data_IF_230912403331
#
_entry.id   IF_230912403331
#
_cell.length_a   1.000
_cell.length_b   1.000
_cell.length_c   1.000
_cell.angle_alpha   90.00
_cell.angle_beta   90.00
_cell.angle_gamma   90.00
#
_symmetry.space_group_name_H-M   'P 1'
#
loop_
_entity.id
_entity.type
_entity.pdbx_description
1 polymer ?
#
# COMPACT_ATOMS: atom_id res chain seq x y z
N UNK A 1 1.84 10.50 0.23
CA UNK A 1 1.17 11.32 1.74
C UNK A 1 -0.35 10.36 1.71
N UNK A 2 -0.26 10.54 3.60
CA UNK A 2 -1.92 9.81 3.68
C UNK A 2 -2.06 10.94 4.80
N UNK A 3 -3.14 11.35 4.30
CA UNK A 3 -3.87 12.15 5.54
C UNK A 3 -5.30 11.79 6.03
N UNK A 4 -5.51 11.77 7.06
CA UNK A 4 -7.39 11.32 7.55
C UNK A 4 -8.32 12.61 7.65
N UNK A 5 -8.10 13.20 6.60
CA UNK A 5 -9.13 14.66 6.31
C UNK A 5 -10.27 14.64 6.56
N UNK A 6 -10.81 13.60 6.29
CA UNK A 6 -12.71 14.20 6.22
C UNK A 6 -13.20 12.76 6.27
N UNK A 7 -12.32 11.37 5.99
CA UNK A 7 -12.87 9.98 6.66
C UNK A 7 -11.73 8.67 6.55
N UNK A 8 -11.96 8.03 7.23
CA UNK A 8 -10.75 6.94 6.72
C UNK A 8 -10.61 6.98 5.79
N UNK A 9 -8.76 7.07 5.51
CA UNK A 9 -8.65 6.61 3.71
C UNK A 9 -8.42 5.45 3.86
N UNK A 10 -8.86 5.16 2.16
CA UNK A 10 -8.75 4.21 1.13
C UNK A 10 -7.99 3.78 0.95
N UNK A 11 -6.84 4.60 0.93
CA UNK A 11 -5.33 4.33 0.73
C UNK A 11 -4.56 2.88 1.75
N UNK A 12 -5.27 2.91 3.09
CA UNK A 12 -5.13 1.75 4.54
C UNK A 12 -6.58 0.81 4.18
N UNK A 13 -5.99 0.01 4.75
CA UNK A 13 -6.75 -1.74 5.08
C UNK A 13 -6.84 -1.63 7.12
N UNK A 14 -7.56 -2.00 7.05
CA UNK A 14 -8.08 -1.91 8.66
C UNK A 14 -8.12 -3.34 9.22
N UNK A 15 -7.54 -3.56 9.84
CA UNK A 15 -7.84 -5.21 10.69
C UNK A 15 -8.32 -5.51 12.04
N UNK A 16 -9.12 -5.62 12.22
CA UNK A 16 -9.95 -6.19 14.01
C UNK A 16 -9.95 -7.58 14.51
N UNK A 17 -9.27 -7.90 15.61
CA UNK A 17 -9.74 -9.21 16.47
C UNK A 17 -10.13 -9.13 17.70
N UNK A 18 -10.45 -10.05 17.99
CA UNK A 18 -10.55 -9.83 19.32
C UNK A 18 -11.58 -8.49 20.08
N UNK A 19 -12.18 -8.03 19.65
CA UNK A 19 -12.92 -6.67 20.09
C UNK A 19 -12.25 -5.57 19.87
N UNK A 20 -10.96 -5.68 19.06
CA UNK A 20 -10.36 -4.59 18.90
C UNK A 20 -11.82 -3.57 17.47
N UNK A 21 -11.18 -2.70 17.78
CA UNK A 21 -12.42 -1.32 16.95
C UNK A 21 -11.02 -0.09 16.14
N UNK A 22 -11.59 0.21 15.01
CA UNK A 22 -11.12 1.51 14.86
C UNK A 22 -12.51 2.64 14.40
N UNK A 23 -12.06 4.22 14.61
CA UNK A 23 -12.92 4.89 13.80
C UNK A 23 -12.60 6.33 13.97
N UNK A 24 -12.79 6.96 12.80
CA UNK A 24 -12.88 8.36 12.62
C UNK A 24 -13.11 9.41 13.56
N UNK A 25 -11.86 10.01 13.82
CA UNK A 25 -12.45 11.81 14.50
C UNK A 25 -12.21 12.73 14.17
N UNK A 26 -13.74 13.00 13.65
CA UNK A 26 -13.43 14.60 12.73
C UNK A 26 -13.46 15.76 13.64
N UNK A 27 -12.90 15.72 14.51
CA UNK A 27 -13.04 16.86 15.49
C UNK A 27 -10.84 17.09 15.30
N UNK A 28 -10.52 16.17 15.34
CA UNK A 28 -8.85 15.64 15.22
C UNK A 28 -8.26 15.57 13.81
N UNK A 29 -8.97 14.49 13.11
CA UNK A 29 -8.91 14.67 11.44
C UNK A 29 -7.66 13.19 11.53
N UNK A 30 -8.09 12.28 12.78
CA UNK A 30 -7.83 11.33 13.05
C UNK A 30 -8.19 9.93 13.16
N UNK A 31 -7.33 9.03 12.89
CA UNK A 31 -7.95 7.33 13.47
C UNK A 31 -7.50 6.78 14.53
N UNK A 32 -8.58 6.78 15.66
CA UNK A 32 -8.31 5.88 16.53
C UNK A 32 -8.26 4.10 16.25
N UNK A 33 -7.24 3.57 16.59
CA UNK A 33 -7.22 2.78 16.48
C UNK A 33 -7.29 1.83 18.34
N UNK A 34 -8.40 1.31 17.97
CA UNK A 34 -8.28 1.10 19.87
C UNK A 34 -8.46 -0.45 20.12
N UNK A 35 -7.46 -1.05 21.42
CA UNK A 35 -7.82 -2.48 21.55
C UNK A 35 -8.65 -2.85 23.12
N UNK A 36 -9.25 -3.57 22.93
CA UNK A 36 -10.43 -3.96 23.74
C UNK A 36 -9.30 -4.47 25.46
N UNK A 37 -10.37 -4.90 26.32
CA UNK A 37 -9.67 -5.67 27.66
C UNK A 37 -9.52 -7.33 27.40
N UNK A 38 -10.20 -7.62 26.53
CA UNK A 38 -9.26 -9.37 26.20
C UNK A 38 -8.18 -9.11 25.89
N UNK A 39 -7.49 -10.37 26.13
CA UNK A 39 -6.37 -10.79 25.56
C UNK A 39 -6.48 -11.11 24.26
N UNK A 40 -5.68 -10.62 23.15
CA UNK A 40 -5.79 -10.50 21.59
C UNK A 40 -6.50 -10.03 20.97
N UNK A 41 -6.81 -9.29 21.87
CA UNK A 41 -7.26 -7.67 21.37
C UNK A 41 -7.00 -7.00 20.66
N UNK A 42 -7.17 -6.49 19.05
CA UNK A 42 -6.04 -6.05 18.00
C UNK A 42 -6.71 -5.42 17.13
N UNK A 43 -6.37 -4.34 16.41
CA UNK A 43 -6.13 -3.65 15.44
C UNK A 43 -5.07 -3.03 14.79
N UNK A 44 -5.19 -3.88 13.63
CA UNK A 44 -3.52 -3.16 12.83
C UNK A 44 -4.86 -1.99 11.19
N UNK A 45 -3.60 -1.26 10.98
CA UNK A 45 -3.47 -0.03 10.33
C UNK A 45 -2.39 -0.34 9.13
N UNK A 46 -2.70 -0.82 8.24
CA UNK A 46 -1.77 -0.63 6.73
C UNK A 46 -2.01 -0.76 5.34
N UNK A 47 -0.96 -0.01 5.09
CA UNK A 47 -0.94 0.42 3.66
C UNK A 47 -1.32 -0.48 2.70
N UNK A 48 -2.44 0.12 1.60
CA UNK A 48 -3.00 -0.99 0.64
C UNK A 48 -1.78 -1.32 -0.33
N UNK A 49 -0.84 -0.35 -0.45
CA UNK A 49 0.76 -0.03 -1.18
C UNK A 49 1.59 -0.39 -0.62
N UNK A 50 2.97 -0.81 -1.28
CA UNK A 50 3.83 -0.94 -0.61
C UNK A 50 4.76 -0.10 -1.36
N UNK A 51 5.90 0.53 -0.90
CA UNK A 51 6.61 1.35 -1.31
C UNK A 51 8.09 1.35 -1.50
N UNK A 52 8.61 1.23 -2.93
CA UNK A 52 10.30 0.81 -3.14
C UNK A 52 11.10 1.46 -2.50
N UNK A 53 12.07 0.92 -2.03
CA UNK A 53 13.51 1.48 -2.28
C UNK A 53 14.14 1.78 -3.58
N UNK A 54 14.47 2.77 -3.91
CA UNK A 54 15.31 2.88 -5.52
C UNK A 54 16.42 2.83 -4.66
N UNK A 55 17.42 1.49 -5.43
CA UNK A 55 19.29 2.10 -5.44
C UNK A 55 19.59 3.68 -5.63
N UNK A 56 20.87 3.63 -4.38
CA UNK A 56 21.72 4.57 -5.06
C UNK A 56 20.54 6.51 -4.09
N UNK A 57 19.52 6.53 -3.73
CA UNK A 57 18.65 7.40 -3.05
C UNK A 57 18.51 6.36 -1.86
N UNK A 58 17.86 7.26 -0.82
CA UNK A 58 17.63 7.20 0.51
C UNK A 58 16.00 7.19 0.37
N UNK A 59 15.51 6.95 1.57
CA UNK A 59 13.92 6.34 1.48
C UNK A 59 13.39 6.80 2.66
N UNK A 60 12.89 8.29 2.71
CA UNK A 60 12.83 8.90 4.06
C UNK A 60 11.13 8.89 4.30
N UNK A 61 11.06 8.09 5.69
CA UNK A 61 9.48 7.78 6.29
C UNK A 61 9.39 8.28 7.27
N UNK A 62 8.44 8.94 7.36
CA UNK A 62 7.41 9.61 8.36
C UNK A 62 6.30 9.75 8.24
N UNK A 63 6.05 9.14 10.04
CA UNK A 63 4.79 8.47 10.71
C UNK A 63 4.49 9.56 11.97
N UNK A 64 3.72 10.17 11.96
CA UNK A 64 2.51 10.67 13.04
C UNK A 64 1.47 10.35 13.82
N UNK A 65 1.68 9.76 15.17
CA UNK A 65 0.64 9.28 15.84
C UNK A 65 0.93 9.94 17.49
N UNK A 66 -0.14 9.47 17.71
CA UNK A 66 0.01 9.29 19.31
C UNK A 66 -0.68 8.07 20.30
N UNK A 67 0.52 7.65 21.02
CA UNK A 67 0.14 6.65 21.74
C UNK A 67 -0.74 6.14 22.71
N UNK A 68 -1.06 5.82 22.75
CA UNK A 68 -1.98 5.47 24.71
C UNK A 68 -0.63 5.05 25.71
N UNK A 69 -1.26 5.41 26.83
CA UNK A 69 -0.27 5.84 27.47
C UNK A 69 0.43 4.54 28.23
N UNK A 70 1.76 4.01 27.98
CA UNK A 70 2.66 2.82 28.29
C UNK A 70 2.12 1.50 29.74
N UNK A 71 1.61 0.87 29.46
CA UNK A 71 1.05 0.00 30.54
C UNK A 71 1.45 -1.98 30.65
N UNK A 72 1.76 -2.45 31.62
CA UNK A 72 1.66 -3.95 30.83
C UNK A 72 0.83 -4.45 30.31
N UNK A 73 0.68 -5.36 29.42
CA UNK A 73 -0.13 -5.97 28.60
C UNK A 73 -0.56 -4.83 27.20
N UNK A 74 0.01 -4.06 26.81
CA UNK A 74 0.12 -3.32 25.79
C UNK A 74 0.97 -3.48 24.63
N UNK A 75 0.88 -3.55 23.82
CA UNK A 75 1.99 -3.44 22.46
C UNK A 75 1.72 -2.68 21.71
N UNK A 76 2.56 -1.82 21.16
CA UNK A 76 1.77 -0.67 19.91
C UNK A 76 3.06 -0.25 18.99
N UNK A 77 2.96 -0.39 18.15
CA UNK A 77 4.20 -0.10 17.42
C UNK A 77 3.51 0.62 15.75
N UNK A 78 4.35 1.25 15.33
CA UNK A 78 4.39 2.34 14.49
C UNK A 78 5.53 2.69 13.25
N UNK A 79 5.51 2.11 11.86
CA UNK A 79 6.77 2.15 11.18
C UNK A 79 6.55 1.52 10.03
N UNK A 80 7.15 1.47 9.08
CA UNK A 80 7.73 0.98 7.89
C UNK A 80 8.17 -0.61 7.98
N UNK A 81 7.45 -1.47 7.94
CA UNK A 81 7.32 -2.95 8.15
C UNK A 81 6.29 -3.64 7.16
N UNK A 82 6.84 -5.14 6.73
CA UNK A 82 6.18 -5.63 6.53
C UNK A 82 6.11 -7.41 7.91
N UNK A 83 4.80 -8.19 7.91
CA UNK A 83 4.30 -9.06 8.79
C UNK A 83 4.08 -10.61 7.89
N UNK A 84 4.75 -11.30 8.61
CA UNK A 84 4.16 -12.61 7.89
C UNK A 84 3.20 -13.48 8.84
N UNK A 85 3.00 -14.98 8.87
CA UNK A 85 1.06 -15.52 9.47
C UNK A 85 0.02 -15.21 9.80
N UNK A 86 -0.25 -13.90 8.45
CA UNK A 86 -1.56 -13.24 8.23
C UNK A 86 -1.77 -13.06 9.74
N UNK A 87 -2.86 -12.45 9.60
CA UNK A 87 -3.77 -11.30 10.38
C UNK A 87 -3.87 -11.81 11.75
N UNK A 88 -3.87 -13.03 12.25
CA UNK A 88 -4.19 -13.47 13.58
C UNK A 88 -2.61 -13.81 14.06
N UNK A 89 -1.75 -14.22 13.51
CA UNK A 89 -0.39 -13.98 14.12
C UNK A 89 0.50 -13.38 13.45
N UNK A 90 0.38 -12.13 12.99
CA UNK A 90 1.31 -11.40 12.38
C UNK A 90 2.65 -10.89 12.78
N UNK A 91 3.51 -11.45 12.58
CA UNK A 91 4.69 -11.09 13.11
C UNK A 91 5.59 -10.07 11.99
N UNK A 92 6.50 -9.05 12.28
CA UNK A 92 7.58 -8.43 11.59
C UNK A 92 8.54 -9.32 10.76
N UNK A 93 8.68 -9.42 9.97
CA UNK A 93 9.55 -10.41 9.15
C UNK A 93 10.68 -9.28 8.45
N UNK A 94 10.44 -8.14 7.75
CA UNK A 94 11.69 -6.92 7.62
C UNK A 94 10.85 -5.60 7.68
N UNK A 95 11.73 -4.73 8.34
CA UNK A 95 11.10 -3.54 8.50
C UNK A 95 12.18 -3.14 9.61
N UNK A 96 12.01 -1.28 9.89
CA UNK A 96 11.88 -0.08 11.09
C UNK A 96 10.80 -0.10 11.72
N UNK A 97 10.53 -0.09 13.14
CA UNK A 97 9.48 0.58 13.30
C UNK A 97 9.79 1.33 14.98
N UNK A 98 9.26 1.98 15.66
CA UNK A 98 9.01 2.04 16.54
C UNK A 98 8.08 1.54 17.95
N UNK A 99 8.35 0.63 18.78
CA UNK A 99 7.41 -0.02 19.58
C UNK A 99 7.65 0.32 21.10
N UNK A 100 6.23 -0.03 21.36
CA UNK A 100 5.94 0.46 22.94
C UNK A 100 5.35 -0.80 23.16
N UNK A 101 6.25 -1.84 24.33
CA UNK A 101 6.00 -3.06 24.48
C UNK A 101 5.79 -3.07 26.46
N UNK A 102 5.01 -3.12 26.30
CA UNK A 102 4.24 -2.82 28.32
C UNK A 102 4.52 -1.43 28.67
N UNK A 103 6.00 -1.78 29.76
CA UNK A 103 6.89 -0.06 29.92
C UNK A 103 7.99 0.30 29.00
N UNK A 104 8.48 -0.77 28.38
CA UNK A 104 9.76 -0.38 27.61
C UNK A 104 9.43 0.24 25.88
N UNK A 105 10.14 1.44 26.07
CA UNK A 105 9.87 1.64 24.46
C UNK A 105 11.04 1.25 23.49
N UNK A 106 11.08 0.96 22.53
CA UNK A 106 12.37 0.39 21.80
C UNK A 106 12.26 1.28 20.43
N UNK A 107 12.93 1.22 19.46
CA UNK A 107 13.04 1.35 17.73
C UNK A 107 13.83 -0.34 17.51
N UNK A 108 13.06 -0.86 16.61
CA UNK A 108 13.16 -2.20 16.24
C UNK A 108 13.58 -2.51 14.80
N UNK A 109 14.63 -3.02 14.05
CA UNK A 109 15.17 -3.38 12.64
C UNK A 109 14.61 -4.98 12.73
N UNK A 110 14.03 -5.08 11.94
CA UNK A 110 13.68 -6.99 12.29
C UNK A 110 14.11 -7.29 10.14
N UNK A 111 14.81 -8.59 10.48
CA UNK A 111 15.55 -8.90 9.45
C UNK A 111 15.51 -10.10 8.62
N UNK A 112 14.84 -10.88 8.02
CA UNK A 112 14.25 -11.92 7.84
C UNK A 112 15.51 -12.46 7.13
N UNK A 113 16.42 -11.98 6.44
CA UNK A 113 17.40 -12.23 5.85
C UNK A 113 18.78 -13.07 7.20
N UNK A 114 18.32 -12.44 8.08
CA UNK A 114 19.40 -12.67 9.28
C UNK A 114 18.30 -13.46 10.42
N UNK A 115 16.98 -13.63 9.97
CA UNK A 115 16.21 -14.33 10.29
C UNK A 115 16.09 -13.92 12.25
N UNK A 116 16.33 -12.70 12.50
CA UNK A 116 16.28 -11.74 13.67
C UNK A 116 15.88 -10.17 13.86
N UNK A 117 15.79 -9.84 14.91
CA UNK A 117 15.04 -8.72 15.16
C UNK A 117 16.26 -7.85 16.34
N UNK A 118 16.51 -6.91 15.68
CA UNK A 118 17.65 -5.64 16.99
C UNK A 118 16.87 -5.10 17.54
N UNK A 119 16.14 -5.05 18.87
CA UNK A 119 15.46 -4.43 19.71
C UNK A 119 16.19 -3.24 20.64
N UNK A 120 16.29 -2.73 20.70
CA UNK A 120 17.18 -1.21 20.75
C UNK A 120 16.39 -0.60 21.85
N UNK A 121 15.88 -0.45 23.01
CA UNK A 121 15.69 -0.15 24.15
C UNK A 121 16.08 1.31 24.22
N UNK A 122 15.39 2.61 24.31
CA UNK A 122 15.31 3.85 24.31
C UNK A 122 16.69 4.60 25.03
N UNK A 123 17.03 3.76 26.37
CA UNK A 123 18.20 3.41 27.34
C UNK A 123 19.33 2.98 26.44
N UNK A 124 19.57 2.57 25.55
CA UNK A 124 20.36 2.26 24.73
C UNK A 124 20.86 2.85 23.31
N UNK A 125 19.54 3.57 23.33
CA UNK A 125 19.75 4.63 21.82
C UNK A 125 20.80 5.54 21.76
N UNK A 126 21.76 5.02 20.56
CA UNK A 126 23.14 5.32 20.62
C UNK A 126 23.10 6.95 19.85
N UNK A 127 22.02 7.80 19.66
CA UNK A 127 22.25 9.25 19.33
C UNK A 127 21.19 9.79 20.68
N UNK A 128 20.36 10.96 20.14
CA UNK A 128 19.32 11.11 21.39
C UNK A 128 18.79 10.06 21.82
N UNK A 129 18.75 10.20 23.17
CA UNK A 129 17.99 9.56 23.84
C UNK A 129 16.46 9.29 24.47
N UNK A 130 16.18 11.03 24.39
CA UNK A 130 15.00 11.55 24.45
C UNK A 130 14.83 11.18 25.75
N UNK A 131 15.87 10.82 27.14
CA UNK A 131 15.46 11.32 28.28
C UNK A 131 15.81 12.54 29.17
N UNK A 132 15.45 13.84 28.36
CA UNK A 132 15.57 15.00 28.88
C UNK A 132 17.22 15.31 29.20
N UNK A 133 18.07 14.37 29.00
CA UNK A 133 20.06 14.17 28.96
C UNK A 133 20.67 14.36 27.83
N UNK A 134 19.73 14.01 26.67
CA UNK A 134 20.36 14.29 25.53
C UNK A 134 20.49 15.75 24.65
N UNK A 135 21.47 15.89 23.57
CA UNK A 135 21.68 16.56 22.71
C UNK A 135 20.05 17.90 22.74
N UNK A 136 19.34 16.82 22.64
CA UNK A 136 17.82 17.72 22.76
C UNK A 136 17.17 18.88 23.66
N UNK A 137 17.66 18.06 24.61
CA UNK A 137 17.18 18.11 25.70
C UNK A 137 15.90 17.94 26.05
N UNK A 138 14.98 17.52 25.22
CA UNK A 138 13.79 16.37 25.36
C UNK A 138 14.03 15.65 26.00
N UNK A 139 12.21 15.71 26.52
CA UNK A 139 12.09 14.09 27.26
C UNK A 139 10.39 13.71 26.18
N UNK A 140 11.00 12.42 25.79
CA UNK A 140 9.64 11.78 24.77
C UNK A 140 8.34 11.59 25.56
N UNK A 141 7.34 11.86 25.59
CA UNK A 141 5.95 11.78 25.85
C UNK A 141 5.46 10.79 24.39
N UNK A 142 5.27 9.36 24.67
CA UNK A 142 4.73 8.76 23.40
C UNK A 142 3.00 8.87 23.25
N UNK A 143 2.38 9.85 24.48
CA UNK A 143 1.00 10.12 24.35
C UNK A 143 0.72 11.22 23.98
N UNK A 144 1.69 12.39 23.50
CA UNK A 144 1.37 13.04 22.75
C UNK A 144 1.65 13.39 21.11
N UNK A 145 1.01 14.10 20.42
CA UNK A 145 1.68 14.21 19.59
C UNK A 145 2.86 14.04 18.64
N UNK A 146 3.65 12.96 18.10
CA UNK A 146 4.99 12.55 17.68
C UNK A 146 4.96 12.44 16.36
N UNK A 147 5.97 13.07 15.71
CA UNK A 147 6.69 12.91 14.43
C UNK A 147 7.75 11.96 14.68
N UNK A 148 7.50 10.59 14.46
CA UNK A 148 8.89 9.54 13.62
C UNK A 148 9.41 9.55 13.03
N UNK A 149 10.25 9.72 12.45
CA UNK A 149 11.19 9.55 10.96
C UNK A 149 12.11 8.22 10.77
N UNK A 150 12.45 7.80 9.88
CA UNK A 150 13.35 6.95 9.44
C UNK A 150 13.45 7.35 8.08
N UNK A 151 15.13 7.26 8.15
CA UNK A 151 16.08 7.25 6.83
C UNK A 151 16.36 5.79 6.54
N UNK A 152 16.18 5.78 5.65
CA UNK A 152 17.02 3.93 4.84
C UNK A 152 17.69 4.03 3.13
N UNK A 153 18.98 3.81 3.80
CA UNK A 153 20.05 3.79 2.58
C UNK A 153 20.33 2.35 2.13
N UNK A 154 19.33 1.73 1.42
CA UNK A 154 19.29 0.18 1.83
C UNK A 154 20.68 -0.39 1.31
N UNK A 155 20.54 -0.28 -0.17
CA UNK A 155 21.31 -0.65 -1.14
C UNK A 155 21.79 -2.41 -0.18
N UNK A 156 20.92 -3.18 0.16
CA UNK A 156 21.42 -4.58 1.19
C UNK A 156 22.05 -4.19 2.31
N UNK A 157 22.96 -3.20 2.44
CA UNK A 157 23.95 -3.34 4.39
C UNK A 157 24.11 -1.90 4.01
N UNK A 158 23.43 -1.19 3.94
CA UNK A 158 23.22 0.71 4.25
C UNK A 158 22.91 0.89 5.58
N UNK A 159 23.25 1.99 5.61
CA UNK A 159 22.69 1.93 7.23
C UNK A 159 21.33 2.66 7.72
N UNK A 160 20.77 2.69 8.90
CA UNK A 160 19.48 3.25 8.98
C UNK A 160 19.31 3.95 10.56
N UNK A 161 18.99 5.48 9.75
CA UNK A 161 18.69 5.96 11.10
C UNK A 161 17.14 6.31 11.19
N UNK A 162 17.06 6.94 12.76
CA UNK A 162 15.93 6.91 12.92
C UNK A 162 15.59 8.01 13.97
N UNK A 163 14.39 8.51 14.16
CA UNK A 163 14.55 9.47 15.46
C UNK A 163 13.02 10.27 15.39
N UNK A 164 13.16 11.66 15.95
CA UNK A 164 11.92 12.27 16.03
C UNK A 164 12.10 13.99 15.52
N UNK A 165 10.91 14.44 15.27
CA UNK A 165 11.40 15.95 14.99
C UNK A 165 11.18 16.59 15.83
N UNK A 166 11.78 17.27 16.36
CA UNK A 166 11.52 18.19 17.57
C UNK A 166 11.71 19.88 17.17
N UNK A 167 11.12 21.01 17.22
CA UNK A 167 11.11 22.17 16.91
C UNK A 167 11.40 22.41 15.56
N UNK A 168 10.89 21.97 14.25
CA UNK A 168 11.09 21.52 13.05
C UNK A 168 12.18 21.12 12.68
N UNK A 169 13.07 20.39 13.55
CA UNK A 169 14.36 19.82 13.03
C UNK A 169 14.39 18.12 13.17
N UNK A 170 14.83 17.35 12.32
CA UNK A 170 15.25 16.28 12.64
C UNK A 170 16.22 15.67 13.72
N UNK A 171 15.83 15.04 14.64
CA UNK A 171 17.18 14.67 15.44
C UNK A 171 17.19 13.14 15.85
N UNK A 172 18.39 12.77 15.37
CA UNK A 172 18.61 11.52 15.77
C UNK A 172 18.47 10.58 16.69
N UNK A 173 17.54 9.38 16.54
CA UNK A 173 17.18 8.77 18.32
C UNK A 173 18.38 7.56 18.17
N UNK A 174 18.18 7.07 17.00
CA UNK A 174 19.33 5.45 17.14
C UNK A 174 19.38 5.15 15.58
N UNK A 175 20.89 5.14 15.59
CA UNK A 175 21.22 4.40 14.16
C UNK A 175 21.58 3.01 14.10
N UNK A 176 21.10 2.16 13.42
CA UNK A 176 21.73 0.57 12.91
C UNK A 176 22.83 1.07 12.17
N UNK A 177 24.12 0.61 12.37
CA UNK A 177 25.15 0.85 11.57
C UNK A 177 24.97 -0.64 10.87
N UNK A 178 25.09 -1.02 9.80
CA UNK A 178 25.01 -2.52 9.20
C UNK A 178 26.41 -2.81 8.18
N UNK A 179 26.64 -1.83 7.03
CA UNK A 179 27.88 -1.79 6.19
C UNK A 179 29.29 -2.29 7.16
N UNK A 180 29.73 -3.23 6.75
CA UNK A 180 31.07 -4.25 7.10
C UNK A 180 30.65 -5.09 8.55
N UNK A 181 29.51 -5.01 8.60
CA UNK A 181 29.14 -6.14 10.21
C UNK A 181 28.52 -7.48 9.36
N UNK A 182 27.70 -7.05 8.74
CA UNK A 182 26.94 -8.65 7.76
C UNK A 182 27.56 -9.09 6.91
N UNK A 183 27.66 -10.23 6.43
CA UNK A 183 27.66 -11.14 5.44
C UNK A 183 26.61 -11.29 4.86
N UNK A 184 25.57 -10.81 4.91
CA UNK A 184 24.13 -10.56 3.65
C UNK A 184 23.29 -9.39 3.99
N UNK A 185 22.44 -9.48 3.60
CA UNK A 185 21.79 -8.16 3.09
C UNK A 185 20.75 -8.20 4.64
N UNK A 186 20.94 -7.27 5.31
CA UNK A 186 20.19 -6.95 6.30
C UNK A 186 18.33 -6.65 6.48
N UNK A 187 17.96 -6.94 5.12
CA UNK A 187 16.48 -7.22 5.02
C UNK A 187 16.60 -7.64 3.34
N UNK A 188 15.44 -8.62 3.79
CA UNK A 188 15.39 -9.23 1.88
C UNK A 188 14.74 -8.80 1.19
N UNK A 189 14.32 -7.72 1.59
CA UNK A 189 13.44 -6.14 0.54
C UNK A 189 13.32 -5.10 1.29
N UNK A 190 13.66 -3.91 0.40
CA UNK A 190 13.01 -2.83 0.98
C UNK A 190 11.89 -2.03 0.07
N UNK A 191 10.67 -3.07 -0.09
CA UNK A 191 9.19 -2.51 -0.74
C UNK A 191 8.47 -3.36 0.40
N UNK A 192 8.18 -2.25 1.10
CA UNK A 192 7.13 -2.48 2.39
C UNK A 192 6.30 -1.37 2.18
N UNK A 193 5.16 -1.73 3.41
CA UNK A 193 3.96 -0.70 3.83
C UNK A 193 4.36 -0.20 5.01
N UNK A 194 3.43 0.74 4.68
CA UNK A 194 3.73 1.82 6.21
C UNK A 194 2.28 0.96 7.16
N UNK A 195 2.87 0.76 8.49
CA UNK A 195 1.57 0.48 9.54
C UNK A 195 2.01 0.79 10.71
N UNK A 196 0.47 0.63 11.39
CA UNK A 196 0.31 1.20 13.00
C UNK A 196 -0.42 0.12 13.52
N UNK A 197 -0.05 -0.57 14.65
CA UNK A 197 -0.44 -1.38 15.08
C UNK A 197 -0.46 -1.30 16.54
N UNK A 198 -1.93 -1.57 17.23
CA UNK A 198 -2.31 -1.44 18.65
C UNK A 198 -2.95 -2.95 18.79
N UNK A 199 -2.11 -3.78 20.40
CA UNK A 199 -2.47 -4.98 20.80
C UNK A 199 -2.60 -5.18 22.20
N UNK A 200 -3.73 -6.34 22.90
CA UNK A 200 -3.41 -6.00 24.13
C UNK A 200 -2.99 -8.12 24.05
N UNK A 201 -1.51 -7.78 24.89
CA UNK A 201 -0.78 -9.23 24.23
C UNK A 201 -1.36 -10.01 25.79
N UNK A 202 -1.54 -9.66 27.10
CA UNK A 202 -1.29 -10.68 28.16
C UNK A 202 -2.59 -8.97 29.59
N UNK A 203 -3.46 -8.94 28.82
CA UNK A 203 -4.34 -8.65 30.01
C UNK A 203 -4.46 -7.35 30.64
N UNK A 204 -4.73 -6.02 29.64
CA UNK A 204 -4.02 -4.77 30.26
C UNK A 204 -5.74 -4.36 30.84
N UNK A 205 -5.36 -3.21 32.00
CA UNK A 205 -6.07 -2.66 32.41
C UNK A 205 -6.72 -1.38 31.91
N UNK A 206 -7.88 -1.01 31.31
CA UNK A 206 -8.70 -0.46 30.54
C UNK A 206 -8.18 -0.49 29.25
N UNK A 207 -8.97 -0.38 28.17
CA UNK A 207 -8.58 0.04 27.23
C UNK A 207 -7.73 0.87 26.52
N UNK A 208 -6.81 0.62 25.36
CA UNK A 208 -6.09 1.73 25.12
C UNK A 208 -6.62 1.84 23.11
N UNK A 209 -5.89 3.09 23.03
CA UNK A 209 -6.09 3.60 22.12
C UNK A 209 -5.03 4.71 21.14
N UNK A 210 -4.04 3.81 20.16
CA UNK A 210 -3.39 4.75 19.36
C UNK A 210 -3.53 5.16 18.19
N UNK A 211 -3.21 6.96 18.04
CA UNK A 211 -4.35 7.75 17.35
C UNK A 211 -3.37 7.99 15.83
N UNK A 212 -3.76 7.07 14.79
CA UNK A 212 -2.95 7.32 13.82
C UNK A 212 -3.56 8.93 12.98
N UNK A 213 -2.45 9.28 12.41
CA UNK A 213 -2.51 11.26 11.77
C UNK A 213 -2.18 10.93 10.65
N UNK A 214 -1.12 10.82 10.33
CA UNK A 214 -0.82 11.11 8.78
C UNK A 214 1.02 10.54 8.99
N UNK A 215 0.98 9.89 7.10
CA UNK A 215 2.08 9.85 7.42
C UNK A 215 2.71 10.36 5.68
N UNK A 216 4.10 10.26 5.51
CA UNK A 216 4.86 10.63 4.26
C UNK A 216 5.81 9.68 3.75
N UNK A 217 6.34 9.42 2.81
CA UNK A 217 7.08 8.48 2.35
C UNK A 217 7.87 9.56 1.08
N UNK A 218 8.97 9.84 1.14
CA UNK A 218 9.74 10.64 0.38
C UNK A 218 11.04 10.10 -0.47
N UNK A 219 11.08 9.75 -1.50
CA UNK A 219 12.36 9.22 -2.12
C UNK A 219 13.38 10.41 -2.77
N UNK A 220 14.76 10.64 -2.70
CA UNK A 220 15.33 11.66 -3.02
C UNK A 220 15.57 11.85 -4.56
N UNK A 221 15.56 12.82 -4.74
CA UNK A 221 15.24 13.07 -5.94
C UNK A 221 14.32 12.86 -6.90
N UNK A 222 13.33 12.20 -6.46
CA UNK A 222 12.20 11.96 -7.25
C UNK A 222 12.33 10.65 -7.62
N UNK A 223 10.80 9.41 -7.78
CA UNK A 223 10.95 8.40 -9.21
C UNK A 223 11.88 8.36 -10.00
N UNK A 224 12.58 7.36 -10.44
CA UNK A 224 12.49 7.22 -11.54
C UNK A 224 12.27 5.80 -11.86
N UNK A 225 11.54 5.44 -13.00
CA UNK A 225 10.63 4.26 -13.48
C UNK A 225 11.38 4.10 -14.19
N UNK A 226 12.36 3.25 -13.64
CA UNK A 226 12.97 2.11 -14.34
C UNK A 226 12.01 0.77 -14.42
N UNK A 227 11.25 0.30 -15.40
CA UNK A 227 10.48 -0.21 -14.83
C UNK A 227 10.59 -1.28 -16.24
N UNK A 228 10.16 -2.37 -16.14
CA UNK A 228 9.29 -3.24 -17.47
C UNK A 228 8.03 -2.74 -17.52
N UNK A 229 7.93 -3.15 -19.05
CA UNK A 229 6.50 -2.73 -19.89
C UNK A 229 5.92 -4.09 -20.23
N UNK A 230 4.92 -4.02 -19.93
CA UNK A 230 4.16 -4.94 -20.80
C UNK A 230 2.74 -4.80 -21.13
N UNK A 231 1.80 -5.35 -22.09
CA UNK A 231 0.56 -5.12 -22.57
C UNK A 231 -0.18 -6.50 -22.70
N UNK A 232 -1.55 -6.41 -22.54
CA UNK A 232 -2.51 -7.30 -23.00
C UNK A 232 -3.44 -6.57 -23.94
N UNK A 233 -4.17 -7.68 -25.13
CA UNK A 233 -5.31 -7.77 -25.87
C UNK A 233 -6.28 -8.26 -26.26
N UNK A 234 -7.30 -7.76 -25.75
CA UNK A 234 -8.26 -8.38 -25.61
C UNK A 234 -8.65 -9.37 -26.59
N UNK A 235 -8.38 -9.99 -27.63
CA UNK A 235 -8.85 -10.94 -28.66
C UNK A 235 -7.27 -10.74 -29.54
N UNK A 236 -6.49 -10.00 -29.38
CA UNK A 236 -4.82 -10.44 -30.39
C UNK A 236 -5.57 -9.16 -31.61
N UNK A 237 -5.46 -9.64 -32.98
CA UNK A 237 -5.90 -8.80 -33.85
C UNK A 237 -7.53 -8.94 -34.34
N UNK A 238 -7.90 -9.70 -33.13
CA UNK A 238 -9.80 -9.94 -33.66
C UNK A 238 -10.60 -8.58 -32.99
N UNK A 239 -11.68 -8.42 -33.76
CA UNK A 239 -12.57 -7.43 -32.83
C UNK A 239 -13.60 -8.15 -31.89
N UNK A 240 -14.30 -7.79 -31.14
CA UNK A 240 -14.97 -8.55 -30.20
C UNK A 240 -16.36 -7.05 -30.23
N UNK A 241 -17.47 -8.74 -30.45
CA UNK A 241 -18.83 -7.92 -30.97
C UNK A 241 -19.65 -7.62 -29.52
N UNK A 242 -19.73 -6.34 -29.52
CA UNK A 242 -20.76 -5.98 -28.25
C UNK A 242 -22.43 -6.18 -28.49
N UNK A 243 -23.05 -6.83 -28.36
CA UNK A 243 -23.90 -7.22 -29.55
C UNK A 243 -26.12 -6.30 -28.87
N UNK A 244 -25.03 -6.12 -27.70
CA UNK A 244 -26.44 -5.30 -27.07
C UNK A 244 -26.31 -4.05 -26.34
N UNK A 245 -26.37 -3.34 -26.69
CA UNK A 245 -26.57 -2.10 -26.00
C UNK A 245 -26.93 -1.50 -24.84
N UNK A 246 -26.49 -0.59 -23.91
CA UNK A 246 -26.49 -0.04 -22.37
C UNK A 246 -26.17 -1.53 -21.59
N UNK A 247 -25.35 -2.22 -22.18
CA UNK A 247 -24.68 -3.49 -21.21
C UNK A 247 -23.34 -3.52 -21.09
N UNK A 248 -22.91 -3.13 -19.95
CA UNK A 248 -21.43 -3.14 -19.68
C UNK A 248 -20.50 -4.20 -19.87
N UNK A 249 -19.95 -4.52 -20.96
CA UNK A 249 -18.58 -5.35 -21.04
C UNK A 249 -17.33 -5.46 -20.50
N UNK A 250 -17.18 -6.14 -19.76
CA UNK A 250 -15.82 -6.13 -19.50
C UNK A 250 -14.46 -6.80 -20.42
N UNK A 251 -13.82 -6.29 -20.47
CA UNK A 251 -12.57 -6.01 -21.54
C UNK A 251 -11.54 -7.27 -21.20
N UNK A 252 -10.42 -6.33 -19.89
CA UNK A 252 -9.43 -6.50 -19.87
C UNK A 252 -9.48 -6.44 -18.25
N UNK A 253 -9.09 -7.37 -17.61
CA UNK A 253 -9.20 -7.02 -15.55
C UNK A 253 -7.58 -7.44 -15.38
N UNK A 254 -7.01 -6.21 -14.95
CA UNK A 254 -5.53 -7.13 -14.20
C UNK A 254 -5.75 -7.11 -12.68
N UNK A 255 -4.90 -7.86 -11.76
CA UNK A 255 -4.64 -8.00 -10.35
C UNK A 255 -3.11 -8.42 -10.35
N UNK A 256 -2.42 -7.98 -9.02
CA UNK A 256 -1.32 -8.44 -8.59
C UNK A 256 -1.06 -10.59 -8.65
N UNK A 257 -0.23 -10.87 -9.49
CA UNK A 257 -0.85 -12.25 -9.10
C UNK A 257 -0.15 -12.34 -7.22
N UNK A 258 -0.74 -13.82 -6.99
CA UNK A 258 -1.03 -14.08 -5.41
C UNK A 258 0.43 -14.34 -4.61
N UNK A 259 1.56 -14.65 -5.47
CA UNK A 259 3.07 -14.97 -5.15
C UNK A 259 3.50 -13.82 -5.19
N UNK A 260 2.90 -12.58 -5.90
CA UNK A 260 3.84 -11.83 -6.06
C UNK A 260 3.32 -10.15 -5.32
N UNK A 261 2.33 -10.38 -4.43
CA UNK A 261 1.94 -9.52 -3.91
C UNK A 261 2.61 -8.11 -3.33
N UNK A 262 3.57 -8.19 -3.36
CA UNK A 262 4.65 -7.22 -2.68
C UNK A 262 5.33 -6.38 -4.15
N UNK A 263 4.86 -6.50 -5.34
CA UNK A 263 5.11 -6.02 -6.81
C UNK A 263 4.48 -4.49 -6.99
N UNK A 264 5.31 -3.80 -7.55
CA UNK A 264 4.97 -2.46 -7.76
C UNK A 264 4.61 -2.58 -9.10
N UNK A 265 2.99 -2.68 -9.66
CA UNK A 265 2.13 -2.48 -10.89
C UNK A 265 1.16 -1.58 -10.97
N UNK A 266 2.11 -0.45 -12.13
CA UNK A 266 1.01 1.01 -12.59
C UNK A 266 0.75 0.97 -14.01
N UNK A 267 -1.03 0.54 -14.24
CA UNK A 267 -1.22 0.78 -15.57
C UNK A 267 -1.05 2.00 -15.76
N UNK A 268 -0.44 1.81 -17.44
CA UNK A 268 0.13 2.69 -18.26
C UNK A 268 -0.44 3.62 -19.10
N UNK A 269 -1.16 2.27 -19.95
CA UNK A 269 -1.90 3.10 -21.14
C UNK A 269 -2.88 2.52 -21.59
N UNK A 270 -3.63 2.73 -22.16
CA UNK A 270 -4.84 1.87 -23.13
C UNK A 270 -5.51 2.88 -24.13
N UNK A 271 -5.51 1.34 -25.12
CA UNK A 271 -5.75 2.15 -26.31
C UNK A 271 -6.89 1.02 -26.33
N UNK A 272 -8.23 1.97 -27.05
CA UNK A 272 -9.72 1.09 -27.82
C UNK A 272 -9.59 1.61 -29.15
N UNK A 273 -10.25 0.71 -29.68
CA UNK A 273 -10.64 1.23 -30.94
C UNK A 273 -11.72 0.78 -31.12
N UNK A 274 -13.09 1.21 -31.90
CA UNK A 274 -14.28 1.15 -32.06
C UNK A 274 -14.82 1.17 -33.82
N UNK A 275 -15.64 0.28 -34.24
CA UNK A 275 -16.00 -0.38 -35.83
C UNK A 275 -17.24 -0.60 -35.72
N UNK A 276 -18.09 -0.05 -36.83
CA UNK A 276 -19.27 -0.40 -36.60
C UNK A 276 -19.32 -2.26 -36.71
N UNK A 277 -20.69 -2.78 -36.74
CA UNK A 277 -20.59 -4.11 -36.75
C UNK A 277 -21.15 -4.50 -38.01
N UNK A 278 -21.79 -5.37 -38.11
CA UNK A 278 -22.43 -5.47 -39.83
C UNK A 278 -23.34 -4.70 -40.19
N UNK A 279 -23.66 -3.51 -39.15
CA UNK A 279 -24.99 -2.93 -39.49
C UNK A 279 -24.16 -1.70 -40.25
N UNK A 280 -23.01 -1.47 -40.35
CA UNK A 280 -22.12 -0.02 -41.39
C UNK A 280 -22.64 0.63 -40.57
N UNK A 281 -23.19 1.22 -39.62
CA UNK A 281 -23.76 3.02 -38.52
C UNK A 281 -22.97 3.29 -37.89
N UNK A 282 -22.48 4.38 -37.81
CA UNK A 282 -21.67 5.09 -36.80
C UNK A 282 -22.36 4.35 -35.52
N UNK A 283 -21.13 4.38 -34.28
CA UNK A 283 -21.50 3.69 -33.22
C UNK A 283 -20.69 4.14 -32.16
N UNK A 284 -20.99 4.21 -31.28
CA UNK A 284 -20.15 5.06 -30.01
C UNK A 284 -20.32 4.00 -28.74
N UNK A 285 -19.38 4.20 -27.82
CA UNK A 285 -19.45 2.99 -26.74
C UNK A 285 -18.79 3.99 -25.69
N UNK A 286 -19.16 3.97 -24.10
CA UNK A 286 -18.77 4.55 -23.23
C UNK A 286 -17.46 3.34 -22.65
N UNK A 287 -16.14 4.02 -22.19
CA UNK A 287 -15.24 3.13 -22.03
C UNK A 287 -15.47 4.05 -19.93
N UNK A 288 -15.35 2.67 -19.43
CA UNK A 288 -15.17 2.91 -18.18
C UNK A 288 -13.95 1.97 -17.65
N UNK A 289 -13.29 2.28 -16.16
CA UNK A 289 -12.46 2.01 -15.75
C UNK A 289 -12.69 1.79 -14.17
N UNK A 290 -12.80 0.28 -13.63
CA UNK A 290 -13.48 0.26 -12.53
C UNK A 290 -12.20 -0.74 -11.44
N UNK A 291 -12.49 0.13 -10.14
CA UNK A 291 -11.22 -0.67 -9.25
C UNK A 291 -12.49 -1.41 -8.56
N UNK A 292 -11.85 -2.87 -8.40
CA UNK A 292 -13.00 -3.81 -7.05
C UNK A 292 -13.96 -4.04 -7.64
N UNK A 293 -14.54 -4.44 -9.09
CA UNK A 293 -15.92 -4.95 -9.53
C UNK A 293 -16.05 -6.37 -8.92
N UNK A 294 -16.83 -6.86 -9.17
CA UNK A 294 -17.61 -8.26 -9.11
C UNK A 294 -17.51 -8.80 -10.47
N UNK A 295 -16.40 -10.18 -10.84
CA UNK A 295 -16.61 -10.31 -12.58
C UNK A 295 -17.33 -11.82 -12.66
N UNK A 296 -17.59 -11.61 -13.53
CA UNK A 296 -18.42 -13.82 -13.51
C UNK A 296 -18.05 -13.98 -14.98
N UNK A 297 -17.73 -15.53 -14.95
CA UNK A 297 -16.87 -16.42 -16.10
C UNK A 297 -15.85 -16.01 -16.25
N UNK A 298 -15.09 -15.75 -15.13
CA UNK A 298 -13.48 -15.19 -15.40
C UNK A 298 -12.99 -16.39 -15.31
N UNK A 299 -11.74 -16.32 -16.28
CA UNK A 299 -10.83 -17.15 -16.06
C UNK A 299 -9.03 -16.33 -15.73
N UNK A 300 -8.80 -16.42 -14.81
CA UNK A 300 -7.21 -15.61 -14.39
C UNK A 300 -5.84 -16.72 -15.29
N UNK A 301 -5.23 -15.72 -15.98
CA UNK A 301 -3.95 -15.92 -16.16
C UNK A 301 -2.46 -15.68 -16.12
N UNK A 302 -1.60 -16.11 -15.71
CA UNK A 302 -0.59 -15.20 -15.37
C UNK A 302 0.25 -14.65 -16.48
N UNK A 303 0.25 -13.41 -16.61
CA UNK A 303 1.46 -12.51 -17.77
C UNK A 303 2.88 -13.21 -17.63
N UNK A 304 3.45 -14.11 -18.85
CA UNK A 304 4.48 -14.74 -19.17
C UNK A 304 5.76 -13.48 -18.21
N UNK A 305 6.63 -13.93 -17.90
CA UNK A 305 7.99 -12.98 -17.30
C UNK A 305 7.19 -11.83 -16.62
N UNK A 306 6.04 -11.58 -16.12
CA UNK A 306 5.03 -10.88 -15.14
C UNK A 306 4.61 -10.76 -14.04
N UNK A 307 4.40 -9.95 -13.02
CA UNK A 307 3.58 -10.26 -11.67
C UNK A 307 2.55 -9.69 -11.59
N UNK A 308 1.86 -9.90 -12.98
CA UNK A 308 0.38 -9.89 -12.96
C UNK A 308 -0.19 -10.80 -13.33
N UNK A 309 -1.50 -10.86 -12.67
CA UNK A 309 -2.86 -11.76 -13.58
C UNK A 309 -3.16 -10.86 -14.46
N UNK A 310 -3.84 -11.34 -15.76
CA UNK A 310 -4.83 -10.73 -16.27
C UNK A 310 -5.77 -11.78 -16.39
N UNK A 311 -7.39 -11.16 -16.68
CA UNK A 311 -8.50 -11.90 -17.59
C UNK A 311 -8.83 -11.24 -18.59
N UNK A 312 -8.80 -11.90 -19.42
CA UNK A 312 -10.26 -11.77 -20.91
C UNK A 312 -11.38 -11.92 -21.39
N UNK A 313 -11.54 -13.21 -20.35
CA UNK A 313 -12.75 -13.90 -20.50
C UNK A 313 -14.09 -13.32 -19.43
N UNK A 314 -14.22 -12.91 -19.19
CA UNK A 314 -14.78 -12.06 -17.81
C UNK A 314 -16.40 -11.89 -18.78
N UNK A 315 -17.07 -12.36 -18.91
CA UNK A 315 -18.70 -12.27 -19.38
C UNK A 315 -19.81 -11.13 -18.85
N UNK A 316 -19.47 -10.68 -17.39
CA UNK A 316 -20.04 -9.65 -17.06
C UNK A 316 -19.42 -9.23 -15.89
N UNK A 317 -19.89 -8.06 -15.41
CA UNK A 317 -19.13 -7.46 -14.42
C UNK A 317 -20.21 -6.40 -13.49
N UNK A 318 -20.19 -6.78 -12.38
CA UNK A 318 -20.98 -5.52 -11.40
C UNK A 318 -20.28 -4.74 -9.87
N UNK A 319 -20.85 -3.71 -10.03
CA UNK A 319 -20.35 -2.46 -9.06
C UNK A 319 -18.86 -2.60 -9.30
N UNK A 320 -18.01 -2.35 -7.86
CA UNK A 320 -16.40 -1.29 -7.79
C UNK A 320 -16.74 -0.06 -8.17
N UNK A 321 -15.41 0.87 -8.25
CA UNK A 321 -15.65 2.13 -8.12
C UNK A 321 -15.03 2.68 -9.59
N UNK A 322 -15.92 3.77 -9.97
CA UNK A 322 -15.37 4.11 -11.35
C UNK A 322 -14.17 5.57 -10.76
N UNK A 323 -13.20 5.02 -11.99
CA UNK A 323 -12.00 5.86 -12.16
C UNK A 323 -11.39 6.70 -12.77
N UNK A 324 -12.36 6.24 -13.96
CA UNK A 324 -11.73 6.96 -15.91
C UNK A 324 -13.38 6.58 -16.26
N UNK A 325 -13.89 7.64 -17.03
CA UNK A 325 -14.85 7.45 -18.07
C UNK A 325 -14.57 8.62 -18.90
N UNK A 326 -15.70 7.73 -20.36
CA UNK A 326 -15.63 8.46 -21.51
C UNK A 326 -16.25 7.91 -22.39
N UNK A 327 -16.17 8.60 -23.61
CA UNK A 327 -16.89 7.75 -24.60
C UNK A 327 -16.03 7.91 -26.49
N UNK A 328 -15.87 7.00 -27.23
CA UNK A 328 -15.70 6.76 -28.12
C UNK A 328 -16.38 6.35 -29.39
N UNK A 329 -16.29 7.24 -30.39
CA UNK A 329 -16.91 6.74 -32.02
C UNK A 329 -16.50 5.83 -32.59
N UNK A 330 -17.01 5.40 -33.72
CA UNK A 330 -16.16 4.78 -35.10
C UNK A 330 -15.13 5.37 -35.74
N UNK A 331 -15.35 6.84 -35.58
CA UNK A 331 -14.55 7.54 -36.32
C UNK A 331 -13.17 7.88 -35.71
N UNK A 332 -13.31 7.33 -34.29
CA UNK A 332 -12.16 7.92 -33.11
C UNK A 332 -11.40 6.55 -32.68
N UNK A 333 -9.85 6.71 -32.50
CA UNK A 333 -9.30 5.56 -31.87
C UNK A 333 -8.94 6.96 -30.48
N UNK A 334 -8.86 6.21 -29.70
CA UNK A 334 -8.75 6.65 -27.63
C UNK A 334 -7.16 5.88 -27.71
N UNK A 335 -5.98 6.84 -27.44
CA UNK A 335 -5.06 6.30 -27.00
C UNK A 335 -4.77 7.01 -25.77
N UNK A 336 -5.21 6.41 -24.22
CA UNK A 336 -4.44 7.65 -23.25
C UNK A 336 -3.32 7.20 -23.32
N UNK A 337 -2.97 8.02 -23.11
CA UNK A 337 -0.98 8.03 -23.08
C UNK A 337 -1.43 8.59 -21.43
N UNK A 338 -2.27 9.21 -21.14
CA UNK A 338 -2.02 10.37 -19.65
C UNK A 338 -2.45 9.51 -18.35
N UNK A 339 -2.77 7.51 -18.91
CA UNK A 339 -2.74 6.87 -17.22
C UNK A 339 -1.48 7.24 -15.98
N UNK A 340 -0.55 8.07 -16.61
CA UNK A 340 0.56 8.84 -15.95
C UNK A 340 -0.05 10.02 -14.70
N UNK A 341 -1.36 10.65 -15.42
CA UNK A 341 -2.03 11.36 -13.94
C UNK A 341 -2.27 10.43 -12.80
N UNK A 342 -2.76 9.42 -12.88
CA UNK A 342 -3.35 8.28 -12.13
C UNK A 342 -2.44 8.16 -10.99
N UNK A 343 -1.23 8.11 -10.64
CA UNK A 343 -0.71 7.94 -9.72
C UNK A 343 -1.37 6.23 -8.67
N UNK A 344 -2.17 5.92 -10.07
CA UNK A 344 -2.56 4.23 -9.36
C UNK A 344 -2.17 3.58 -10.19
N UNK A 345 -1.55 2.65 -8.54
CA UNK A 345 -0.67 1.01 -8.13
C UNK A 345 -1.75 0.37 -7.87
N UNK A 346 -1.45 -1.35 -8.17
CA UNK A 346 -1.94 -1.57 -7.88
C UNK A 346 -1.89 -2.29 -6.63
N UNK A 347 -2.44 -2.25 -5.33
CA UNK A 347 -2.38 -2.46 -3.82
C UNK A 347 -3.12 -4.11 -3.67
N UNK A 348 -3.09 -4.16 -2.46
CA UNK A 348 -3.40 -5.40 -1.50
C UNK A 348 -4.00 -4.98 -0.06
N UNK A 349 -4.96 -5.80 0.02
CA UNK A 349 -5.21 -5.68 1.38
C UNK A 349 -4.27 -6.77 2.24
N UNK A 350 -4.39 -7.25 3.74
CA UNK A 350 -3.68 -7.39 4.83
C UNK A 350 -4.17 -9.05 4.14
N UNK A 351 -5.45 -9.43 3.89
CA UNK A 351 -5.43 -10.75 3.12
C UNK A 351 -5.07 -11.22 1.93
N UNK A 352 -4.23 -10.78 1.67
CA UNK A 352 -3.84 -10.66 0.40
C UNK A 352 -4.63 -10.95 -0.89
N UNK A 353 -5.40 -10.51 -0.88
CA UNK A 353 -6.51 -9.99 -1.95
C UNK A 353 -6.05 -8.68 -2.21
N UNK A 354 -5.34 -8.63 -3.97
CA UNK A 354 -5.05 -7.64 -4.58
C UNK A 354 -6.14 -6.96 -4.86
N UNK A 355 -5.90 -5.76 -5.03
CA UNK A 355 -6.61 -4.84 -6.16
C UNK A 355 -7.49 -5.75 -7.50
N UNK A 356 -8.04 -5.18 -8.01
CA UNK A 356 -8.63 -5.61 -9.31
C UNK A 356 -9.12 -4.31 -10.27
N UNK A 357 -8.72 -4.09 -11.76
CA UNK A 357 -8.31 -2.97 -12.18
C UNK A 357 -9.08 -3.62 -13.28
N UNK A 358 -10.36 -3.05 -14.15
CA UNK A 358 -11.02 -3.45 -14.74
C UNK A 358 -11.13 -2.62 -16.06
N UNK A 359 -10.97 -2.67 -17.30
CA UNK A 359 -11.43 -1.86 -18.04
C UNK A 359 -12.94 -2.38 -18.76
N UNK A 360 -14.03 -1.70 -18.89
CA UNK A 360 -15.05 -1.94 -19.22
C UNK A 360 -15.71 -0.85 -20.65
N UNK A 361 -16.73 -1.84 -21.21
CA UNK A 361 -17.01 -0.77 -22.65
C UNK A 361 -18.54 -1.27 -22.85
N UNK A 362 -19.35 0.11 -22.37
CA UNK A 362 -20.83 0.21 -22.95
C UNK A 362 -21.43 0.33 -24.44
N UNK A 363 -21.72 -0.47 -25.02
CA UNK A 363 -22.33 0.22 -26.09
C UNK A 363 -23.52 1.01 -26.43
N UNK A 364 -23.56 2.29 -26.96
CA UNK A 364 -24.79 2.99 -26.81
C UNK A 364 -26.00 1.95 -28.15
N UNK A 365 -25.07 1.52 -29.42
CA UNK A 365 -25.56 0.85 -30.28
C UNK A 365 -25.33 -0.21 -30.04
N UNK A 366 -26.92 -0.98 -30.87
CA UNK A 366 -26.64 -2.81 -30.82
C UNK A 366 -25.45 -3.05 -32.15
N UNK A 367 -24.67 -4.40 -31.80
CA UNK A 367 -23.77 -4.63 -32.91
C UNK A 367 -22.18 -3.80 -33.02
N UNK A 368 -21.80 -3.42 -31.86
CA UNK A 368 -20.53 -2.56 -32.05
C UNK A 368 -19.21 -3.71 -32.03
N UNK A 369 -18.81 -3.49 -33.02
CA UNK A 369 -17.18 -3.77 -32.94
C UNK A 369 -16.11 -3.48 -32.29
N UNK A 370 -15.23 -4.38 -31.02
CA UNK A 370 -14.39 -3.26 -30.54
C UNK A 370 -13.17 -4.11 -30.18
N UNK A 371 -11.82 -3.20 -30.20
CA UNK A 371 -10.85 -4.09 -29.77
C UNK A 371 -9.84 -3.03 -28.76
N UNK A 372 -9.56 -3.46 -27.75
CA UNK A 372 -8.65 -2.78 -26.87
C UNK A 372 -7.32 -3.41 -26.22
N UNK A 373 -6.71 -2.84 -25.79
CA UNK A 373 -5.60 -3.18 -25.00
C UNK A 373 -5.03 -2.71 -23.89
N UNK A 374 -4.43 -3.14 -22.77
CA UNK A 374 -3.79 -2.19 -21.72
C UNK A 374 -2.24 -2.40 -21.53
N UNK A 375 -1.78 -1.57 -21.04
CA UNK A 375 -0.27 -1.31 -21.08
C UNK A 375 -0.04 -1.21 -19.26
N UNK A 376 1.21 -1.55 -18.73
CA UNK A 376 1.64 -1.42 -17.26
C UNK A 376 3.07 -1.30 -17.26
N UNK A 377 3.02 -0.76 -16.36
CA UNK A 377 4.78 -0.99 -15.66
C UNK A 377 4.66 -1.95 -14.56
N UNK A 378 5.50 -2.35 -14.34
CA UNK A 378 6.40 -3.64 -13.35
C UNK A 378 7.51 -2.38 -12.90
N UNK A 379 7.68 -2.46 -11.65
CA UNK A 379 9.11 -1.98 -10.88
C UNK A 379 9.93 -2.99 -10.23
N UNK A 380 10.58 -3.78 -10.90
CA UNK A 380 11.67 -4.17 -9.97
C UNK A 380 12.49 -3.56 -9.03
#
# INVERSE_FOLDING_TARGET
>A
DSQQRYQVSDKWDYRSATGGTYSYNVTESTVSLTSGLTVGSKIYSETKKVFPYQPGKSLTIINTFAMSQPKNGLRQRVGYFGVTGGFTAATPYNGVYLQQDGLTLSICLTSASLNTTQTVTQSNWNGDRFNGSGPSGVTLDVTKGNIFWMDIEWLGVGDVRTGFFVDGRPVVAHTFYNTNKNSTTYMTTACLPLRYEIENTSGQTGSSTLRQICSSILSEAGYEGFARRFNITKNGSNLTNLTTQDIQYPMIALRLNSNRLDSIVVPSNLSVVVEPGTNNKPVTVQYRILLNPTLTGNTWKTHFNGNVDYNTTATAVTGGTDIIGGYLSSSGSLDISSINDFNFQLGRNQLGVSDTFVLTLTPIEDDTDVTCDISWFEII
#
